data_IF_710812061263
#
_entry.id   IF_710812061263
#
_cell.length_a   1.000
_cell.length_b   1.000
_cell.length_c   1.000
_cell.angle_alpha   90.00
_cell.angle_beta   90.00
_cell.angle_gamma   90.00
#
_symmetry.space_group_name_H-M   'P 1'
#
loop_
_entity.id
_entity.type
_entity.pdbx_description
1 polymer ?
#
# COMPACT_ATOMS: atom_id res chain seq x y z
N UNK A 1 -9.24 0.74 8.19
CA UNK A 1 -7.89 1.64 8.01
C UNK A 1 -8.53 2.98 7.26
N UNK A 2 -7.79 4.13 8.10
CA UNK A 2 -8.17 5.37 6.98
C UNK A 2 -7.70 5.45 5.68
N UNK A 3 -7.22 5.06 4.86
CA UNK A 3 -7.14 4.88 3.50
C UNK A 3 -8.30 4.27 2.55
N UNK A 4 -8.48 2.81 2.84
CA UNK A 4 -9.09 2.41 2.30
C UNK A 4 -10.55 1.47 2.85
N UNK A 5 -10.54 1.93 4.00
CA UNK A 5 -11.92 1.53 4.55
C UNK A 5 -11.43 -0.24 4.93
N UNK A 6 -10.90 -0.48 4.77
CA UNK A 6 -10.78 -2.37 5.20
C UNK A 6 -10.30 -2.72 6.40
N UNK A 7 -10.41 -3.46 6.44
CA UNK A 7 -9.71 -4.57 8.02
C UNK A 7 -8.53 -4.62 7.83
N UNK A 8 -7.98 -4.46 8.82
CA UNK A 8 -6.24 -4.67 8.66
C UNK A 8 -5.89 -6.12 8.57
N UNK A 9 -6.22 -7.32 8.31
CA UNK A 9 -6.47 -8.41 7.94
C UNK A 9 -6.22 -8.42 6.63
N UNK A 10 -6.62 -7.83 6.03
CA UNK A 10 -7.21 -7.54 4.38
C UNK A 10 -6.02 -6.80 3.99
N UNK A 11 -5.92 -5.86 4.77
CA UNK A 11 -4.68 -4.98 4.57
C UNK A 11 -3.12 -5.84 4.47
N UNK A 12 -3.09 -6.46 5.04
CA UNK A 12 -1.83 -7.49 5.13
C UNK A 12 -1.51 -8.28 4.16
N UNK A 13 -2.69 -9.50 3.68
CA UNK A 13 -2.90 -9.61 2.79
C UNK A 13 -2.64 -8.75 1.18
N UNK A 14 -3.50 -7.89 1.04
CA UNK A 14 -2.71 -6.64 0.03
C UNK A 14 -1.48 -6.64 -0.16
N UNK A 15 -0.62 -6.45 1.10
CA UNK A 15 0.68 -5.84 0.88
C UNK A 15 1.55 -7.21 0.74
N UNK A 16 0.94 -8.15 0.83
CA UNK A 16 1.47 -9.51 0.22
C UNK A 16 1.29 -9.85 -1.21
N UNK A 17 0.17 -9.43 -1.81
CA UNK A 17 -0.31 -9.43 -2.62
C UNK A 17 0.76 -8.50 -3.80
N UNK A 18 0.93 -7.51 -3.39
CA UNK A 18 1.62 -5.83 -4.17
C UNK A 18 3.11 -6.78 -4.44
N UNK A 19 3.54 -7.30 -3.36
CA UNK A 19 5.22 -7.46 -3.12
C UNK A 19 5.04 -8.78 -4.12
N UNK A 20 4.53 -9.77 -3.95
CA UNK A 20 4.01 -10.28 -5.16
C UNK A 20 4.14 -9.99 -6.73
N UNK A 21 3.19 -9.07 -6.66
CA UNK A 21 3.29 -8.48 -8.33
C UNK A 21 4.24 -8.22 -8.63
N UNK A 22 5.25 -7.03 -7.46
CA UNK A 22 6.56 -6.34 -7.79
C UNK A 22 7.85 -6.91 -7.73
N UNK A 23 7.51 -8.42 -7.49
CA UNK A 23 9.04 -9.16 -7.83
C UNK A 23 9.80 -9.17 -6.25
N UNK A 24 9.09 -8.78 -5.26
CA UNK A 24 9.65 -8.38 -3.86
C UNK A 24 10.14 -9.57 -3.46
N UNK A 25 11.01 -9.85 -2.74
CA UNK A 25 11.21 -10.63 -1.45
C UNK A 25 10.93 -10.45 -0.45
N UNK A 26 10.46 -11.31 0.70
CA UNK A 26 9.43 -11.17 1.15
C UNK A 26 10.51 -10.27 2.49
N UNK A 27 11.25 -9.79 3.13
CA UNK A 27 12.27 -8.76 4.03
C UNK A 27 12.07 -7.29 2.91
N UNK A 28 11.56 -7.36 2.14
CA UNK A 28 11.52 -6.27 0.98
C UNK A 28 10.10 -5.04 1.65
N UNK A 29 10.08 -4.13 1.91
CA UNK A 29 9.49 -3.51 2.06
C UNK A 29 8.35 -3.10 0.70
N UNK A 30 7.13 -2.36 0.88
CA UNK A 30 6.69 -1.64 -0.05
C UNK A 30 6.73 -0.12 0.47
N UNK A 31 6.97 0.66 -0.14
CA UNK A 31 6.75 2.29 0.09
C UNK A 31 5.65 2.74 -0.32
N UNK A 32 5.03 3.69 0.20
CA UNK A 32 4.04 3.94 -0.28
C UNK A 32 3.65 4.91 -1.68
N UNK A 33 4.75 5.04 -2.60
CA UNK A 33 4.79 5.31 -3.83
C UNK A 33 4.52 3.76 -4.42
N UNK A 34 4.91 2.50 -4.00
CA UNK A 34 4.99 1.77 -4.84
C UNK A 34 3.39 1.44 -4.26
N UNK A 35 2.73 1.36 -3.35
CA UNK A 35 1.59 1.27 -2.99
C UNK A 35 0.60 1.81 -3.55
N UNK A 36 0.43 3.31 -4.48
CA UNK A 36 -0.21 4.43 -4.64
C UNK A 36 -0.44 4.13 -6.83
N UNK A 37 1.11 3.63 -6.62
CA UNK A 37 1.09 3.30 -8.41
C UNK A 37 0.52 2.01 -8.51
N UNK A 38 0.37 0.83 -7.69
CA UNK A 38 -0.22 -0.07 -8.08
C UNK A 38 -1.82 -0.24 -7.52
N UNK A 39 -1.93 0.39 -6.72
CA UNK A 39 -3.67 0.23 -6.27
C UNK A 39 -4.39 1.84 -7.19
N UNK A 40 -3.43 2.36 -8.31
CA UNK A 40 -4.35 3.61 -8.84
C UNK A 40 -4.61 4.58 -8.52
N UNK A 41 -3.74 4.66 -7.05
CA UNK A 41 -4.09 5.82 -6.40
C UNK A 41 -2.75 7.39 -6.79
N UNK A 42 -3.64 8.36 -5.85
CA UNK A 42 -2.10 9.88 -6.21
C UNK A 42 -1.69 10.01 -5.24
N UNK A 43 -0.54 9.45 -5.66
CA UNK A 43 0.20 9.39 -4.08
C UNK A 43 0.41 10.99 -3.34
N UNK A 44 0.33 12.11 -3.62
CA UNK A 44 0.47 13.47 -3.13
C UNK A 44 -1.29 13.30 -2.30
N UNK A 45 -1.94 13.21 -2.78
CA UNK A 45 -2.98 13.14 -1.77
C UNK A 45 -2.89 12.10 -1.05
N UNK A 46 -2.50 10.91 -1.00
CA UNK A 46 -2.77 10.31 0.20
C UNK A 46 -1.73 10.48 1.07
N UNK A 47 -0.09 10.96 0.31
CA UNK A 47 0.66 11.83 1.19
C UNK A 47 0.19 13.24 2.41
N UNK A 48 -0.74 13.59 1.50
CA UNK A 48 -1.47 14.92 2.77
C UNK A 48 -2.68 14.09 3.69
N UNK A 49 -3.43 12.92 3.76
CA UNK A 49 -4.14 12.24 4.50
C UNK A 49 -3.17 11.58 5.53
N UNK A 50 -2.08 11.42 5.22
CA UNK A 50 -0.89 10.22 6.39
C UNK A 50 -0.22 11.27 7.04
N UNK A 51 -0.14 12.73 6.98
CA UNK A 51 1.00 13.75 7.93
C UNK A 51 -0.17 14.71 8.76
N UNK A 52 -1.49 13.46 8.87
CA UNK A 52 -2.16 14.12 10.24
C UNK A 52 -2.36 12.87 10.94
#
# INVERSE_FOLDING_TARGET
>A
MQITGRSERYSRELLQKIRTDLGKNEHQFISVREFCSWAGLNYEEVRQILKN
#
